data_IF_097872851647
#
_entry.id   IF_097872851647
#
_cell.length_a   1.000
_cell.length_b   1.000
_cell.length_c   1.000
_cell.angle_alpha   90.00
_cell.angle_beta   90.00
_cell.angle_gamma   90.00
#
_symmetry.space_group_name_H-M   'P 1'
#
loop_
_entity.id
_entity.type
_entity.pdbx_description
1 polymer ?
#
# COMPACT_ATOMS: atom_id res chain seq x y z
N UNK A 1 15.23 19.69 1.25
CA UNK A 1 14.61 20.62 1.57
C UNK A 1 14.39 21.17 3.25
N UNK A 2 14.89 22.34 3.18
CA UNK A 2 15.09 22.72 4.36
C UNK A 2 13.22 23.18 4.80
N UNK A 3 13.31 23.01 6.56
CA UNK A 3 11.78 22.92 7.00
C UNK A 3 10.81 23.99 6.48
N UNK A 4 11.19 25.22 6.26
CA UNK A 4 10.65 26.35 5.97
C UNK A 4 10.38 26.25 4.62
N UNK A 5 11.48 25.94 3.44
CA UNK A 5 10.77 25.56 2.33
C UNK A 5 9.23 24.52 2.10
N UNK A 6 9.70 23.38 2.86
CA UNK A 6 8.50 22.40 2.43
C UNK A 6 6.70 23.18 3.31
N UNK A 7 6.94 24.29 4.27
CA UNK A 7 6.28 24.97 4.85
C UNK A 7 5.34 26.13 3.67
N UNK A 8 5.98 26.42 3.11
CA UNK A 8 5.84 27.54 1.95
C UNK A 8 5.40 26.81 0.95
N UNK A 9 5.58 25.59 0.38
CA UNK A 9 5.20 24.76 -0.24
C UNK A 9 3.54 24.15 -0.22
N UNK A 10 3.54 23.36 0.68
CA UNK A 10 2.59 23.37 1.12
C UNK A 10 1.28 24.06 1.58
N UNK A 11 1.72 25.17 2.12
CA UNK A 11 0.78 26.86 1.28
C UNK A 11 0.43 27.35 -0.11
N UNK A 12 0.90 27.01 -0.75
CA UNK A 12 1.17 27.37 -1.93
C UNK A 12 0.59 26.36 -2.94
N UNK A 13 0.50 24.95 -2.26
CA UNK A 13 -0.52 23.98 -3.25
C UNK A 13 -1.62 24.07 -2.55
N UNK A 14 -1.79 24.37 -0.98
CA UNK A 14 -3.39 24.83 -0.60
C UNK A 14 -4.19 25.98 -1.28
N UNK A 15 -3.56 26.79 -1.00
CA UNK A 15 -4.07 28.07 -1.97
C UNK A 15 -4.15 28.24 -3.33
N UNK A 16 -3.25 27.88 -4.25
CA UNK A 16 -3.18 27.89 -5.55
C UNK A 16 -4.46 26.53 -6.10
N UNK A 17 -4.20 25.46 -5.80
CA UNK A 17 -4.89 24.19 -6.59
C UNK A 17 -5.46 23.75 -5.11
N UNK A 18 -5.95 24.01 -4.12
CA UNK A 18 -7.14 23.32 -2.99
C UNK A 18 -6.17 21.97 -2.63
N UNK A 19 -5.09 21.68 -2.40
CA UNK A 19 -5.10 20.54 -2.57
C UNK A 19 -3.80 20.76 -1.06
N UNK A 20 -4.31 19.80 0.38
CA UNK A 20 -3.61 19.47 1.06
C UNK A 20 -2.60 18.34 1.17
N UNK A 21 -1.54 19.18 0.64
CA UNK A 21 0.22 18.17 0.81
C UNK A 21 1.02 17.92 2.47
N UNK A 22 1.32 17.21 2.57
CA UNK A 22 2.41 17.11 3.76
C UNK A 22 3.36 17.13 3.73
N UNK A 23 4.63 17.30 4.09
CA UNK A 23 5.43 16.61 3.59
C UNK A 23 6.09 16.16 5.55
N UNK A 24 6.40 14.94 5.65
CA UNK A 24 6.67 13.93 7.07
C UNK A 24 7.95 13.68 6.46
N UNK A 25 9.21 14.08 7.80
CA UNK A 25 10.20 13.23 7.85
C UNK A 25 10.38 12.10 7.94
N UNK A 26 9.21 11.16 8.89
CA UNK A 26 8.92 9.93 8.80
C UNK A 26 8.81 8.97 7.40
N UNK A 27 9.44 8.18 7.62
CA UNK A 27 9.09 7.23 6.64
C UNK A 27 7.79 7.00 6.67
N UNK A 28 6.75 6.81 5.69
CA UNK A 28 5.54 6.61 5.55
C UNK A 28 5.76 5.03 5.70
N UNK A 29 5.58 4.51 7.10
CA UNK A 29 5.26 2.94 7.09
C UNK A 29 4.00 2.44 6.16
N UNK A 30 4.85 1.62 5.04
CA UNK A 30 3.48 1.40 4.06
C UNK A 30 2.86 0.46 4.69
N UNK A 31 2.34 0.65 5.56
CA UNK A 31 1.26 -0.36 7.04
C UNK A 31 0.51 -1.06 5.86
N UNK A 32 0.13 -0.36 4.29
CA UNK A 32 -0.22 -1.32 3.32
C UNK A 32 0.58 -2.97 2.98
N UNK A 33 1.99 -2.86 2.89
CA UNK A 33 3.28 -3.49 2.87
C UNK A 33 2.98 -5.07 4.09
N UNK A 34 2.77 -3.89 5.58
CA UNK A 34 2.54 -5.04 6.32
C UNK A 34 1.31 -5.86 6.61
N UNK A 35 0.23 -5.49 6.48
CA UNK A 35 -1.28 -5.68 6.04
C UNK A 35 -0.98 -6.85 4.89
N UNK A 36 -0.76 -6.36 3.84
CA UNK A 36 -0.58 -7.80 2.51
C UNK A 36 0.40 -8.61 3.50
N UNK A 37 1.30 -8.34 3.31
CA UNK A 37 2.61 -9.72 4.53
C UNK A 37 1.35 -10.51 5.38
N UNK A 38 0.45 -10.04 6.30
CA UNK A 38 -0.23 -10.49 7.09
C UNK A 38 -1.43 -11.60 6.25
N UNK A 39 -1.73 -11.02 5.46
CA UNK A 39 -3.01 -11.38 4.44
C UNK A 39 -2.25 -12.66 3.44
N UNK A 40 -0.98 -12.51 3.15
CA UNK A 40 -0.56 -13.41 2.58
C UNK A 40 -0.88 -14.99 3.49
N UNK A 41 0.55 -14.47 4.52
CA UNK A 41 0.35 -15.29 5.69
C UNK A 41 -0.87 -16.27 6.40
N UNK A 42 -1.86 -15.68 6.16
CA UNK A 42 -3.11 -16.18 6.51
C UNK A 42 -4.05 -16.92 5.18
N UNK A 43 -3.89 -16.03 3.59
CA UNK A 43 -4.01 -17.10 2.62
C UNK A 43 -3.42 -18.68 2.75
N UNK A 44 -1.99 -18.55 3.26
CA UNK A 44 -1.32 -19.54 2.45
C UNK A 44 -1.64 -20.42 3.55
N UNK A 45 -2.04 -20.37 5.57
CA UNK A 45 -2.25 -21.02 6.20
C UNK A 45 -3.83 -22.04 5.65
N UNK A 46 -4.56 -21.31 5.38
CA UNK A 46 -6.30 -21.74 4.96
C UNK A 46 -5.56 -22.66 3.49
N UNK A 47 -4.92 -22.19 2.68
CA UNK A 47 -5.08 -23.13 1.27
C UNK A 47 -3.98 -24.24 1.55
N UNK A 48 -3.02 -24.48 2.35
CA UNK A 48 -2.34 -24.88 2.53
C UNK A 48 -3.32 -26.31 3.96
N UNK A 49 -4.49 -26.20 3.96
CA UNK A 49 -5.24 -27.12 4.38
C UNK A 49 -6.17 -27.58 3.93
N UNK A 50 -6.18 -27.04 2.55
CA UNK A 50 -7.79 -27.48 1.49
C UNK A 50 -6.64 -28.32 0.50
N UNK A 51 -7.23 -29.41 0.90
CA UNK A 51 -6.94 -30.74 -0.75
C UNK A 51 -7.27 -30.30 -2.05
N UNK A 52 -6.23 -29.49 -2.53
CA UNK A 52 -7.23 -29.25 -4.13
C UNK A 52 -6.65 -30.68 -4.85
N UNK A 53 -7.87 -30.39 -6.00
CA UNK A 53 -8.18 -31.62 -7.08
C UNK A 53 -6.90 -31.35 -7.84
N UNK A 54 -6.15 -32.20 -8.92
CA UNK A 54 -5.23 -32.16 -9.90
C UNK A 54 -6.17 -31.12 -10.57
N UNK A 55 -5.05 -30.02 -11.45
CA UNK A 55 -5.40 -29.26 -12.29
C UNK A 55 -6.36 -27.83 -11.70
N UNK A 56 -6.43 -28.10 -10.52
CA UNK A 56 -7.18 -26.40 -9.95
C UNK A 56 -6.39 -25.53 -10.10
N UNK A 57 -4.82 -25.12 -10.11
CA UNK A 57 -4.42 -23.86 -10.71
C UNK A 57 -4.00 -24.14 -12.35
N UNK A 58 -4.05 -24.73 -13.05
CA UNK A 58 -3.54 -25.06 -14.33
C UNK A 58 -4.67 -24.20 -14.64
N UNK A 59 -6.19 -23.90 -14.32
CA UNK A 59 -6.90 -23.00 -15.46
C UNK A 59 -6.41 -21.39 -15.21
N UNK A 60 -6.09 -20.81 -17.01
CA UNK A 60 -5.80 -19.18 -16.92
C UNK A 60 -6.56 -18.16 -16.35
N UNK A 61 -6.26 -17.47 -15.33
CA UNK A 61 -6.96 -16.75 -13.92
C UNK A 61 -7.28 -16.20 -15.91
N UNK A 62 -8.58 -15.66 -15.66
CA UNK A 62 -9.13 -14.82 -17.13
C UNK A 62 -8.96 -13.56 -16.81
N UNK A 63 -8.18 -13.22 -18.20
CA UNK A 63 -7.95 -11.95 -18.10
C UNK A 63 -8.83 -11.26 -18.90
#
# INVERSE_FOLDING_TARGET
MTAEEKRAKEKEYLEKYNIRVTYSDTPILDNTRVYFSKKLERANKILKKVHFPEGFFNEPICQ
#
